data_IF_900988737329
#
_entry.id   IF_900988737329
#
_cell.length_a   1.000
_cell.length_b   1.000
_cell.length_c   1.000
_cell.angle_alpha   90.00
_cell.angle_beta   90.00
_cell.angle_gamma   90.00
#
_symmetry.space_group_name_H-M   'P 1'
#
loop_
_entity.id
_entity.type
_entity.pdbx_description
1 polymer ?
#
# COMPACT_ATOMS: atom_id res chain seq x y z
N UNK A 1 2.99 14.97 31.11
CA UNK A 1 3.29 13.42 30.56
C UNK A 1 5.10 13.82 30.74
N UNK A 2 5.88 13.31 30.99
CA UNK A 2 7.30 13.06 31.05
C UNK A 2 7.51 12.96 29.49
N UNK A 3 8.69 13.99 29.59
CA UNK A 3 9.71 14.23 27.48
C UNK A 3 9.82 13.05 27.11
N UNK A 4 10.10 11.92 28.21
CA UNK A 4 11.02 10.72 27.81
C UNK A 4 9.64 9.77 26.91
N UNK A 5 8.77 9.78 27.87
CA UNK A 5 7.08 8.88 27.57
C UNK A 5 6.84 9.94 25.84
N UNK A 6 7.15 10.88 25.61
CA UNK A 6 6.35 11.11 24.28
C UNK A 6 7.53 11.14 23.47
N UNK A 7 8.45 11.22 23.88
CA UNK A 7 9.85 10.72 22.81
C UNK A 7 9.27 9.06 22.20
N UNK A 8 9.51 8.51 23.59
CA UNK A 8 9.20 6.72 23.37
C UNK A 8 7.70 6.47 22.55
N UNK A 9 6.55 7.72 22.65
CA UNK A 9 5.32 7.14 21.92
C UNK A 9 5.81 7.64 20.25
N UNK A 10 6.43 8.93 20.30
CA UNK A 10 7.03 8.61 18.59
C UNK A 10 7.94 7.63 17.72
N UNK A 11 8.73 7.21 18.39
CA UNK A 11 9.71 6.19 17.96
C UNK A 11 8.63 4.89 18.00
N UNK A 12 7.79 4.47 18.67
CA UNK A 12 6.68 3.42 18.66
C UNK A 12 5.56 3.73 17.24
N UNK A 13 5.26 4.30 17.32
CA UNK A 13 4.26 4.89 16.06
C UNK A 13 5.15 5.05 14.73
N UNK A 14 6.10 5.36 14.94
CA UNK A 14 7.43 4.68 13.45
C UNK A 14 6.82 3.80 13.10
N UNK A 15 7.96 2.83 14.17
CA UNK A 15 8.29 1.58 13.85
C UNK A 15 6.61 0.42 13.78
N UNK A 16 5.61 0.95 14.45
CA UNK A 16 4.21 0.26 14.03
C UNK A 16 4.01 0.59 12.42
N UNK A 17 4.34 1.93 12.26
CA UNK A 17 3.64 1.96 10.80
C UNK A 17 4.77 1.40 9.25
N UNK A 18 5.77 1.50 10.08
CA UNK A 18 6.88 0.62 8.92
C UNK A 18 6.61 -1.32 9.11
N UNK A 19 6.39 -1.60 9.87
CA UNK A 19 5.90 -2.96 10.46
C UNK A 19 4.90 -3.27 9.59
N UNK A 20 3.81 -2.37 9.78
CA UNK A 20 2.25 -2.62 8.96
C UNK A 20 2.28 -2.26 7.53
N UNK A 21 3.32 -1.21 7.32
CA UNK A 21 3.75 -1.28 5.45
C UNK A 21 4.65 -2.28 5.09
N UNK A 22 5.58 -3.25 5.67
CA UNK A 22 6.20 -4.08 5.27
C UNK A 22 5.70 -5.14 5.33
N UNK A 23 3.90 -5.45 5.98
CA UNK A 23 3.07 -6.33 5.86
C UNK A 23 2.22 -6.16 4.27
N UNK A 24 1.25 -4.98 4.64
CA UNK A 24 0.28 -4.55 3.77
C UNK A 24 0.78 -4.49 2.27
N UNK A 25 2.10 -4.10 1.80
CA UNK A 25 2.35 -3.60 0.94
C UNK A 25 3.03 -5.22 -0.05
N UNK A 26 3.10 -6.49 0.56
CA UNK A 26 2.57 -7.65 -0.32
C UNK A 26 1.69 -7.91 -0.88
N UNK A 27 0.44 -7.55 0.12
CA UNK A 27 -0.92 -7.71 -0.83
C UNK A 27 -1.04 -6.87 -2.25
N UNK A 28 -0.48 -5.32 -1.86
CA UNK A 28 -0.02 -4.84 -3.38
C UNK A 28 0.55 -5.73 -4.44
N UNK A 29 1.98 -6.09 -4.03
CA UNK A 29 2.65 -6.62 -4.77
C UNK A 29 2.61 -8.76 -5.47
N UNK A 30 1.77 -8.87 -4.25
CA UNK A 30 1.51 -10.01 -4.67
C UNK A 30 0.46 -10.15 -5.73
N UNK A 31 -0.74 -9.49 -5.45
CA UNK A 31 -1.73 -9.36 -6.61
C UNK A 31 -0.99 -8.88 -8.01
N UNK A 32 -0.32 -8.20 -7.89
CA UNK A 32 0.03 -7.47 -9.57
C UNK A 32 0.98 -8.68 -9.39
N UNK A 33 1.94 -9.29 -9.60
CA UNK A 33 2.63 -9.95 -9.90
C UNK A 33 1.78 -11.56 -10.17
N UNK A 34 0.36 -11.90 -9.67
CA UNK A 34 -0.19 -12.95 -9.75
C UNK A 34 -1.38 -12.48 -10.96
N UNK A 35 -1.70 -10.99 -11.05
CA UNK A 35 -2.11 -11.20 -12.44
C UNK A 35 -1.22 -10.72 -13.55
N UNK A 36 -0.05 -10.54 -13.38
CA UNK A 36 0.72 -10.67 -14.66
C UNK A 36 1.25 -12.43 -15.34
N UNK A 37 0.82 -12.92 -14.26
CA UNK A 37 0.62 -14.26 -14.32
C UNK A 37 -0.47 -15.06 -15.09
N UNK A 38 -1.37 -14.42 -14.82
CA UNK A 38 -2.74 -14.56 -15.13
C UNK A 38 -2.80 -14.17 -16.82
N UNK A 39 -2.38 -12.71 -17.34
CA UNK A 39 -2.40 -12.58 -18.36
C UNK A 39 -1.47 -13.63 -20.09
N UNK A 40 -1.10 -14.06 -18.86
CA UNK A 40 -0.17 -14.83 -19.76
C UNK A 40 -0.34 -16.67 -20.08
N UNK A 41 -1.80 -16.56 -19.31
CA UNK A 41 -2.60 -17.76 -19.77
C UNK A 41 -4.45 -17.55 -20.11
N UNK A 42 -3.99 -16.33 -20.70
CA UNK A 42 -5.28 -15.73 -21.28
C UNK A 42 -6.54 -15.38 -20.60
N UNK A 43 -6.16 -15.25 -19.41
CA UNK A 43 -7.15 -14.58 -18.21
C UNK A 43 -7.21 -13.16 -17.50
N UNK A 44 -7.15 -12.19 -18.63
CA UNK A 44 -7.01 -10.87 -18.52
C UNK A 44 -8.33 -10.62 -17.89
N UNK A 45 -9.23 -11.02 -17.76
CA UNK A 45 -10.50 -10.34 -17.08
C UNK A 45 -9.82 -10.33 -15.65
N UNK A 46 -9.53 -11.59 -15.19
CA UNK A 46 -8.93 -12.03 -13.71
C UNK A 46 -8.00 -11.16 -13.40
N UNK A 47 -6.92 -10.95 -14.38
CA UNK A 47 -5.40 -10.18 -14.06
C UNK A 47 -6.52 -8.58 -14.03
N UNK A 48 -7.18 -8.10 -14.68
CA UNK A 48 -7.56 -6.33 -14.65
C UNK A 48 -8.42 -7.10 -12.98
N UNK A 49 -9.40 -7.48 -12.78
CA UNK A 49 -9.46 -7.84 -11.12
C UNK A 49 -8.45 -7.84 -9.95
N UNK A 50 -7.67 -8.49 -9.96
CA UNK A 50 -6.53 -8.14 -9.70
C UNK A 50 -6.01 -7.19 -9.22
N UNK A 51 -5.83 -6.47 -10.22
CA UNK A 51 -4.97 -5.01 -10.76
C UNK A 51 -6.07 -3.96 -9.55
N UNK A 52 -6.87 -3.83 -9.53
CA UNK A 52 -8.14 -3.04 -9.11
C UNK A 52 -7.97 -3.87 -7.60
N UNK A 53 -8.08 -5.00 -7.54
CA UNK A 53 -7.76 -5.17 -5.75
C UNK A 53 -6.34 -4.56 -5.36
N UNK A 54 -5.52 -5.03 -5.78
CA UNK A 54 -4.37 -4.43 -5.75
C UNK A 54 -4.08 -2.67 -4.85
N UNK A 55 -4.58 -1.70 -6.44
CA UNK A 55 -5.36 -0.45 -5.76
C UNK A 55 -5.95 -0.18 -4.81
N UNK A 56 -7.26 -0.94 -4.32
CA UNK A 56 -7.84 -1.01 -2.97
C UNK A 56 -6.42 -1.46 -1.41
N UNK A 57 -5.92 -2.33 -2.15
CA UNK A 57 -4.91 -2.63 -1.03
C UNK A 57 -4.01 -1.25 -0.74
N UNK A 58 -3.60 -1.00 -1.91
CA UNK A 58 -2.39 0.37 -2.06
C UNK A 58 -3.29 1.40 -1.01
N UNK A 59 -4.80 1.42 -1.34
CA UNK A 59 -5.53 2.93 -0.37
C UNK A 59 -5.72 2.13 0.75
N UNK A 60 -5.50 1.16 1.38
CA UNK A 60 -5.26 0.50 2.84
C UNK A 60 -4.14 0.64 3.62
N UNK A 61 -3.26 0.51 2.64
CA UNK A 61 -2.18 0.62 3.24
C UNK A 61 -1.59 2.13 3.67
N UNK A 62 -1.99 2.39 3.10
CA UNK A 62 -1.70 4.50 2.58
C UNK A 62 -2.52 5.12 4.25
N UNK A 63 -3.85 4.52 3.86
CA UNK A 63 -4.67 4.94 5.63
C UNK A 63 -4.13 4.10 7.01
N UNK A 64 -3.58 3.28 6.60
CA UNK A 64 -3.61 2.30 7.76
C UNK A 64 -2.04 3.16 8.24
N UNK A 65 -0.78 3.68 7.39
CA UNK A 65 0.14 4.37 7.62
C UNK A 65 -0.39 5.66 8.47
N UNK A 66 -0.97 6.20 7.77
CA UNK A 66 -1.40 7.84 8.01
C UNK A 66 -1.69 7.58 9.65
N UNK A 67 -2.81 7.10 9.62
CA UNK A 67 -3.46 7.34 10.95
C UNK A 67 -2.27 6.50 12.28
N UNK A 68 -1.54 5.34 11.81
CA UNK A 68 -0.63 4.98 12.80
C UNK A 68 0.19 6.17 13.10
N UNK A 69 0.42 6.61 11.71
CA UNK A 69 1.29 8.08 12.69
C UNK A 69 0.55 9.33 12.65
N UNK A 70 -0.43 9.67 12.32
CA UNK A 70 -1.62 10.68 12.86
C UNK A 70 -1.27 11.78 12.37
N UNK A 71 -1.14 11.44 10.90
CA UNK A 71 -1.29 12.62 9.83
C UNK A 71 -2.27 12.44 9.01
N UNK A 72 -2.62 13.89 8.45
CA UNK A 72 -3.98 13.97 7.55
C UNK A 72 -3.90 12.99 6.52
N UNK A 73 -5.06 12.25 6.11
CA UNK A 73 -5.44 11.79 5.13
C UNK A 73 -5.73 12.32 3.58
N UNK A 74 -5.44 13.42 3.84
CA UNK A 74 -5.21 14.46 2.78
C UNK A 74 -4.27 14.92 2.21
N UNK A 75 -3.18 13.76 1.58
CA UNK A 75 -2.10 14.37 1.20
C UNK A 75 -1.08 13.65 -0.25
N UNK A 76 -1.35 14.52 -1.13
CA UNK A 76 -1.70 14.17 -2.71
C UNK A 76 -0.24 13.70 -3.41
N UNK A 77 0.75 14.12 -2.75
CA UNK A 77 2.07 13.57 -3.20
C UNK A 77 2.40 12.15 -2.40
N UNK A 78 1.68 12.05 -1.30
CA UNK A 78 1.72 10.10 -0.82
C UNK A 78 0.54 9.46 -1.37
N UNK A 79 -0.48 9.77 -1.62
CA UNK A 79 -1.58 9.45 -2.45
C UNK A 79 -1.21 8.92 -3.61
N UNK A 80 -0.17 9.60 -4.33
CA UNK A 80 0.11 9.61 -6.00
C UNK A 80 1.45 8.25 -5.28
N UNK A 81 2.44 8.66 -4.35
CA UNK A 81 3.17 7.49 -4.09
C UNK A 81 2.56 5.83 -3.97
N UNK A 82 2.05 5.75 -3.06
CA UNK A 82 0.65 4.77 -2.48
C UNK A 82 0.53 3.65 -3.75
N UNK A 83 -0.18 4.74 -4.73
CA UNK A 83 -0.94 4.34 -5.86
C UNK A 83 -0.15 3.89 -7.22
N UNK A 84 1.45 4.53 -6.78
CA UNK A 84 2.19 4.27 -8.27
C UNK A 84 2.45 2.39 -8.43
N UNK A 85 2.31 1.43 -7.57
CA UNK A 85 2.93 0.16 -8.03
C UNK A 85 1.87 -0.41 -8.88
N UNK A 86 0.36 0.01 -8.48
CA UNK A 86 -1.10 -0.46 -9.40
C UNK A 86 -0.84 0.58 -10.33
N UNK A 87 -0.55 1.92 -10.75
CA UNK A 87 -0.90 2.47 -11.69
C UNK A 87 0.32 1.83 -12.56
N UNK A 88 1.18 1.41 -12.53
CA UNK A 88 2.84 1.32 -13.11
C UNK A 88 1.82 -0.36 -13.47
N UNK A 89 1.80 -1.04 -12.76
CA UNK A 89 0.95 -2.49 -13.51
C UNK A 89 -0.31 -2.11 -14.26
N UNK A 90 -0.87 -1.39 -14.37
CA UNK A 90 -1.73 -1.42 -14.87
C UNK A 90 -1.61 -1.17 -16.47
N UNK A 91 -0.42 -0.21 -16.62
CA UNK A 91 0.11 0.12 -17.86
C UNK A 91 1.49 -0.91 -18.37
N UNK A 92 1.58 -1.77 -17.41
CA UNK A 92 2.80 -2.77 -17.87
C UNK A 92 1.95 -4.53 -18.05
N UNK A 93 1.20 -4.71 -17.39
CA UNK A 93 0.27 -5.84 -17.24
C UNK A 93 -0.80 -5.80 -17.82
N UNK A 94 -1.72 -4.72 -17.97
CA UNK A 94 -2.75 -4.71 -19.47
C UNK A 94 -2.32 -4.57 -20.26
#
# INVERSE_FOLDING_TARGET
MSTQLVALHKVQRRVAAIAFFAVAIHGVIGLIVVAHILVGQDRSSDATILILMSGAFAAVTYIGVRLILGKTLWAPAWIALAALPTIIAFFVVL
#
